data_IF_954133194805
#
_entry.id   IF_954133194805
#
_cell.length_a   1.000
_cell.length_b   1.000
_cell.length_c   1.000
_cell.angle_alpha   90.00
_cell.angle_beta   90.00
_cell.angle_gamma   90.00
#
_symmetry.space_group_name_H-M   'P 1'
#
loop_
_entity.id
_entity.type
_entity.pdbx_description
1 polymer ?
#
# COMPACT_ATOMS: atom_id res chain seq x y z
N UNK A 1 -15.00 -59.39 -38.03
CA UNK A 1 -13.88 -59.36 -37.02
C UNK A 1 -13.38 -57.60 -37.66
N UNK A 2 -13.79 -56.68 -36.82
CA UNK A 2 -13.03 -55.45 -37.44
C UNK A 2 -12.74 -54.83 -35.99
N UNK A 3 -11.62 -55.24 -34.86
CA UNK A 3 -12.06 -54.63 -33.66
C UNK A 3 -10.40 -53.92 -33.14
N UNK A 4 -9.59 -54.22 -34.02
CA UNK A 4 -8.48 -53.64 -33.48
C UNK A 4 -8.09 -51.91 -34.53
N UNK A 5 -8.88 -51.59 -35.14
CA UNK A 5 -8.77 -50.44 -35.81
C UNK A 5 -9.60 -49.27 -35.35
N UNK A 6 -11.16 -50.01 -34.86
CA UNK A 6 -11.53 -48.85 -33.61
C UNK A 6 -10.45 -48.71 -32.57
N UNK A 7 -10.13 -49.65 -31.87
CA UNK A 7 -9.08 -49.50 -30.97
C UNK A 7 -8.50 -48.12 -30.72
N UNK A 8 -7.55 -48.65 -31.88
CA UNK A 8 -6.23 -47.40 -32.01
C UNK A 8 -6.90 -45.52 -32.31
N UNK A 9 -8.37 -45.86 -33.39
CA UNK A 9 -9.10 -44.16 -33.40
C UNK A 9 -9.34 -44.05 -31.72
N UNK A 10 -9.88 -44.76 -30.91
CA UNK A 10 -10.43 -44.14 -29.79
C UNK A 10 -8.76 -44.23 -28.84
N UNK A 11 -8.10 -44.69 -29.00
CA UNK A 11 -6.52 -44.00 -28.21
C UNK A 11 -5.97 -42.77 -28.45
N UNK A 12 -6.48 -42.32 -29.73
CA UNK A 12 -5.97 -41.31 -30.29
C UNK A 12 -6.78 -40.16 -29.89
N UNK A 13 -8.27 -40.19 -29.72
CA UNK A 13 -8.74 -39.15 -29.54
C UNK A 13 -8.87 -38.91 -28.15
N UNK A 14 -8.62 -39.80 -27.35
CA UNK A 14 -8.34 -39.62 -25.96
C UNK A 14 -6.52 -38.82 -25.63
N UNK A 15 -5.57 -39.49 -25.52
CA UNK A 15 -4.45 -38.97 -25.99
C UNK A 15 -4.79 -37.20 -26.47
N UNK A 16 -5.36 -36.94 -27.28
CA UNK A 16 -5.27 -35.03 -27.82
C UNK A 16 -6.33 -34.67 -26.74
N UNK A 17 -7.36 -35.14 -26.22
CA UNK A 17 -8.15 -34.38 -25.17
C UNK A 17 -7.37 -34.19 -24.28
N UNK A 18 -6.49 -35.01 -23.52
CA UNK A 18 -5.79 -34.87 -22.60
C UNK A 18 -3.99 -33.78 -22.85
N UNK A 19 -4.20 -33.91 -23.69
CA UNK A 19 -2.88 -33.03 -23.85
C UNK A 19 -3.34 -31.81 -24.21
N UNK A 20 -4.99 -31.67 -24.58
CA UNK A 20 -5.73 -30.18 -24.36
C UNK A 20 -5.65 -29.67 -23.11
N UNK A 21 -6.12 -30.21 -22.31
CA UNK A 21 -6.76 -30.48 -20.71
C UNK A 21 -5.30 -29.92 -20.33
N UNK A 22 -4.30 -30.80 -20.31
CA UNK A 22 -2.84 -30.35 -19.62
C UNK A 22 -2.39 -29.45 -20.38
N UNK A 23 -2.44 -28.91 -21.18
CA UNK A 23 -1.98 -27.10 -21.95
C UNK A 23 -2.69 -26.24 -21.55
N UNK A 24 -3.96 -26.43 -21.02
CA UNK A 24 -4.87 -25.50 -20.44
C UNK A 24 -4.80 -25.30 -18.93
N UNK A 25 -4.41 -26.39 -18.33
CA UNK A 25 -4.10 -26.33 -17.36
C UNK A 25 -2.70 -25.37 -16.74
N UNK A 26 -1.28 -25.54 -17.33
CA UNK A 26 -0.25 -25.39 -17.54
C UNK A 26 -0.33 -24.01 -17.42
N UNK A 27 -1.03 -23.14 -18.75
CA UNK A 27 -0.99 -21.99 -19.48
C UNK A 27 -2.46 -20.97 -18.39
N UNK A 28 -3.16 -22.09 -17.37
CA UNK A 28 -3.77 -21.12 -16.58
C UNK A 28 -2.65 -20.80 -14.98
N UNK A 29 -2.26 -22.56 -14.45
CA UNK A 29 -1.57 -22.06 -12.90
C UNK A 29 -0.08 -21.01 -13.21
N UNK A 30 0.23 -21.72 -14.96
CA UNK A 30 1.65 -21.11 -15.09
C UNK A 30 1.43 -19.73 -15.44
N UNK A 31 0.16 -18.35 -15.78
CA UNK A 31 -0.15 -17.39 -15.55
C UNK A 31 0.18 -16.87 -14.20
N UNK A 32 -1.01 -17.98 -13.79
CA UNK A 32 -1.58 -17.33 -12.49
C UNK A 32 -0.60 -17.50 -10.90
N UNK A 33 0.96 -18.21 -11.68
CA UNK A 33 2.29 -18.42 -10.75
C UNK A 33 3.37 -17.09 -10.90
N UNK A 34 3.04 -16.79 -12.51
CA UNK A 34 3.98 -15.60 -13.17
C UNK A 34 3.36 -14.49 -12.66
N UNK A 35 2.12 -13.89 -12.60
CA UNK A 35 1.69 -12.79 -12.80
C UNK A 35 1.74 -12.05 -11.16
N UNK A 36 1.42 -12.85 -10.26
CA UNK A 36 1.76 -12.80 -8.52
C UNK A 36 2.49 -11.59 -8.09
N UNK A 37 3.88 -12.00 -8.13
CA UNK A 37 5.03 -11.40 -7.52
C UNK A 37 5.17 -9.72 -7.79
N UNK A 38 4.32 -9.28 -9.44
CA UNK A 38 4.73 -7.97 -10.17
C UNK A 38 3.37 -7.20 -9.37
N UNK A 39 2.28 -7.64 -9.61
CA UNK A 39 1.04 -6.50 -8.85
C UNK A 39 1.17 -6.59 -7.46
N UNK A 40 1.46 -7.19 -6.89
CA UNK A 40 1.21 -6.93 -5.35
C UNK A 40 2.52 -6.16 -4.63
N UNK A 41 3.47 -6.01 -5.57
CA UNK A 41 4.88 -5.04 -4.80
C UNK A 41 4.76 -3.63 -5.57
N UNK A 42 4.16 -3.26 -6.58
CA UNK A 42 4.57 -1.90 -7.05
C UNK A 42 3.09 -1.25 -7.08
N UNK A 43 1.78 -2.21 -6.84
CA UNK A 43 0.72 -1.05 -6.68
C UNK A 43 0.51 -0.97 -4.87
N UNK A 44 1.43 -1.31 -4.15
CA UNK A 44 1.07 -1.11 -2.97
C UNK A 44 1.43 -0.38 -1.81
N UNK A 45 2.90 0.37 -2.60
CA UNK A 45 3.56 1.44 -2.05
C UNK A 45 3.58 2.98 -2.16
N UNK A 46 1.83 3.12 -2.48
CA UNK A 46 1.55 4.44 -2.55
C UNK A 46 1.56 5.67 -1.21
N UNK A 47 1.88 6.68 -1.20
CA UNK A 47 1.40 7.31 -0.08
C UNK A 47 -0.32 7.44 0.50
N UNK A 48 -0.90 7.27 -0.86
CA UNK A 48 -2.32 6.90 -0.53
C UNK A 48 -3.08 5.90 -0.11
N UNK A 49 -2.19 4.72 -0.91
CA UNK A 49 -2.86 2.96 -0.19
C UNK A 49 -1.86 2.91 1.12
N UNK A 50 -0.98 3.50 1.38
CA UNK A 50 -0.67 3.54 2.84
C UNK A 50 -1.58 3.93 3.56
N UNK A 51 -2.16 5.12 3.71
CA UNK A 51 -3.03 5.86 4.25
C UNK A 51 -4.28 5.15 4.72
N UNK A 52 -4.42 4.73 3.51
CA UNK A 52 -6.24 3.78 3.18
C UNK A 52 -5.86 2.93 4.36
N UNK A 53 -4.92 1.87 4.39
CA UNK A 53 -4.19 0.76 4.94
C UNK A 53 -4.66 1.15 6.67
N UNK A 54 -3.83 2.51 6.99
CA UNK A 54 -3.64 2.55 8.11
C UNK A 54 -4.89 3.52 8.85
N UNK A 55 -5.59 4.37 8.29
CA UNK A 55 -7.27 4.69 8.55
C UNK A 55 -7.49 3.18 8.72
N UNK A 56 -8.24 2.08 7.70
CA UNK A 56 -8.65 1.04 8.15
C UNK A 56 -8.53 0.66 9.19
N UNK A 57 -6.80 -0.02 9.53
CA UNK A 57 -6.43 -0.61 11.01
C UNK A 57 -6.89 0.22 12.50
N UNK A 58 -6.80 1.90 11.89
CA UNK A 58 -7.79 2.27 13.00
C UNK A 58 -9.25 2.26 13.29
N UNK A 59 -9.56 2.01 12.24
CA UNK A 59 -11.23 2.12 11.80
C UNK A 59 -11.51 0.88 12.82
N UNK A 60 -11.15 -0.52 12.60
CA UNK A 60 -10.94 -1.75 13.10
C UNK A 60 -10.31 -1.87 14.69
N UNK A 61 -9.71 -0.61 15.44
CA UNK A 61 -9.01 -0.96 16.32
C UNK A 61 -8.05 -1.43 16.20
N UNK A 62 -7.58 -1.64 15.26
CA UNK A 62 -6.12 -2.50 15.05
C UNK A 62 -4.89 -1.82 15.35
N UNK A 63 -4.72 -1.46 16.24
CA UNK A 63 -3.90 0.10 16.99
C UNK A 63 -2.40 -0.52 16.99
N UNK A 64 -2.23 -1.96 17.16
CA UNK A 64 -0.84 -2.68 16.95
C UNK A 64 -0.39 -2.68 15.48
N UNK A 65 -1.30 -3.21 14.36
CA UNK A 65 -1.12 -2.83 12.57
C UNK A 65 -1.07 -1.08 12.33
N UNK A 66 -2.01 -0.66 12.90
CA UNK A 66 -1.80 1.02 12.73
C UNK A 66 -0.38 1.30 12.90
N UNK A 67 0.29 1.09 14.11
CA UNK A 67 2.02 1.00 14.29
C UNK A 67 2.95 0.90 13.40
N UNK A 68 2.44 -0.78 12.61
CA UNK A 68 3.85 -0.73 11.97
C UNK A 68 3.31 -0.09 10.66
N UNK A 69 2.56 0.90 10.34
CA UNK A 69 2.49 1.73 8.99
C UNK A 69 2.96 3.31 10.00
N UNK A 70 3.83 3.67 11.19
CA UNK A 70 3.94 4.82 11.38
C UNK A 70 5.71 4.85 11.26
N UNK A 71 5.95 5.92 11.26
CA UNK A 71 7.44 6.03 11.45
C UNK A 71 8.10 5.71 12.84
N UNK A 72 9.17 5.77 12.72
CA UNK A 72 10.13 5.12 14.09
C UNK A 72 9.98 5.99 15.45
N UNK A 73 10.20 7.55 14.68
CA UNK A 73 9.40 8.66 15.68
C UNK A 73 8.30 8.36 16.71
N UNK A 74 7.21 8.64 15.90
CA UNK A 74 5.96 8.15 16.05
C UNK A 74 5.46 7.36 16.63
N UNK A 75 5.99 6.05 16.67
CA UNK A 75 6.07 4.59 17.47
C UNK A 75 7.08 4.86 18.91
N UNK A 76 7.42 5.77 18.46
CA UNK A 76 8.32 5.90 20.08
C UNK A 76 8.08 6.95 21.26
N UNK A 77 6.63 8.18 20.39
CA UNK A 77 6.11 9.10 20.94
C UNK A 77 5.13 8.24 22.20
N UNK A 78 5.89 8.75 23.45
CA UNK A 78 4.30 8.34 24.28
C UNK A 78 3.03 9.22 24.37
N UNK A 79 2.60 8.00 24.36
CA UNK A 79 0.89 8.36 24.07
C UNK A 79 0.13 8.13 22.78
N UNK A 80 1.29 7.40 21.74
CA UNK A 80 0.88 7.20 20.62
C UNK A 80 -0.05 6.40 19.97
N UNK A 81 -0.71 5.49 21.05
CA UNK A 81 -2.17 4.76 21.15
C UNK A 81 -2.71 6.00 21.16
N UNK A 82 -3.20 6.67 22.23
CA UNK A 82 -4.31 7.89 22.72
C UNK A 82 -4.62 8.52 21.41
N UNK A 83 -3.31 9.15 20.10
CA UNK A 83 -3.29 9.86 19.56
C UNK A 83 -4.46 9.01 18.25
N UNK A 84 -3.90 7.60 18.71
CA UNK A 84 -4.94 6.29 17.16
C UNK A 84 -7.01 6.27 17.71
N UNK A 85 -6.36 6.36 18.99
CA UNK A 85 -7.83 6.17 19.42
C UNK A 85 -8.44 7.59 19.33
N UNK A 86 -8.03 8.50 19.52
CA UNK A 86 -8.39 10.14 19.06
C UNK A 86 -8.76 10.01 18.18
N UNK A 87 -7.99 9.63 16.77
CA UNK A 87 -8.00 9.45 15.55
C UNK A 87 -9.62 8.44 15.07
N UNK A 88 -9.20 7.36 15.95
CA UNK A 88 -10.62 6.82 15.61
C UNK A 88 -12.24 6.89 16.21
N UNK A 89 -12.23 7.98 17.21
CA UNK A 89 -13.15 8.26 17.63
C UNK A 89 -14.09 9.70 16.74
N UNK A 90 -13.07 10.70 15.85
CA UNK A 90 -13.39 11.72 15.43
C UNK A 90 -13.19 11.21 13.85
N UNK A 91 -13.29 9.79 13.16
CA UNK A 91 -12.93 9.51 12.18
C UNK A 91 -15.23 8.79 12.14
N UNK A 92 -14.99 9.34 10.91
CA UNK A 92 -16.18 9.36 10.29
C UNK A 92 -16.22 8.22 8.67
N UNK A 93 -16.59 6.86 8.83
CA UNK A 93 -16.48 5.91 7.59
C UNK A 93 -17.06 6.72 6.10
N UNK A 94 -18.34 7.37 6.75
CA UNK A 94 -19.34 7.98 5.33
C UNK A 94 -18.54 8.97 4.93
N UNK A 95 -17.64 9.58 5.39
CA UNK A 95 -16.82 11.21 4.70
C UNK A 95 -15.38 10.47 4.54
N UNK A 96 -14.96 9.41 4.06
CA UNK A 96 -13.33 8.94 4.44
C UNK A 96 -13.24 8.87 2.77
N UNK A 97 -12.45 9.49 2.24
CA UNK A 97 -11.83 10.06 0.59
C UNK A 97 -10.35 10.43 0.63
N UNK A 98 -9.95 9.63 0.03
CA UNK A 98 -8.35 9.83 0.00
C UNK A 98 -7.84 10.43 -1.50
N UNK A 99 -7.33 11.59 -0.87
CA UNK A 99 -6.81 12.23 -1.85
C UNK A 99 -5.06 12.46 -1.55
N UNK A 100 -4.20 12.12 -2.96
CA UNK A 100 -2.90 13.26 -2.56
C UNK A 100 -2.93 14.39 -2.64
N UNK A 101 -2.49 15.47 -1.65
CA UNK A 101 -2.53 17.11 -2.09
C UNK A 101 -1.06 17.85 -2.10
N UNK A 102 -0.17 17.26 -1.86
CA UNK A 102 1.46 17.92 -1.59
C UNK A 102 2.20 16.08 -1.67
N UNK A 103 3.44 15.93 -2.59
CA UNK A 103 4.77 15.57 -2.39
C UNK A 103 5.93 16.22 -2.33
N UNK A 104 6.44 16.73 -1.62
CA UNK A 104 8.26 17.00 -2.21
C UNK A 104 9.05 16.25 -1.08
N UNK A 105 9.83 15.20 -2.54
CA UNK A 105 10.79 14.59 -2.11
C UNK A 105 10.32 13.41 -1.05
N UNK A 106 10.68 12.79 -0.20
CA UNK A 106 10.12 12.09 0.62
C UNK A 106 9.21 12.12 1.66
N UNK A 107 8.35 13.31 1.36
CA UNK A 107 7.23 13.75 2.08
C UNK A 107 6.36 13.83 1.16
N UNK A 108 4.85 12.88 1.88
CA UNK A 108 3.84 13.17 0.81
C UNK A 108 2.81 13.46 1.87
N UNK A 109 1.82 14.79 1.72
CA UNK A 109 0.63 15.02 2.19
C UNK A 109 -0.61 14.50 1.19
N UNK A 110 -1.46 13.53 2.42
CA UNK A 110 -2.76 12.56 1.86
C UNK A 110 -3.83 13.40 2.64
N UNK A 111 -5.04 13.58 1.98
CA UNK A 111 -6.43 14.12 2.79
C UNK A 111 -7.45 12.67 2.97
N UNK A 112 -7.75 12.56 3.94
CA UNK A 112 -8.43 11.35 4.34
C UNK A 112 -9.77 11.70 4.38
N UNK A 113 -10.28 12.92 4.63
CA UNK A 113 -11.82 13.26 4.90
C UNK A 113 -11.80 14.50 3.96
N UNK A 114 -12.76 14.61 3.03
CA UNK A 114 -13.50 15.39 2.40
C UNK A 114 -13.93 16.67 3.15
N UNK A 115 -15.11 16.79 4.30
CA UNK A 115 -15.69 17.54 5.06
C UNK A 115 -14.71 18.03 6.39
N UNK A 116 -13.98 16.68 7.07
CA UNK A 116 -13.27 17.42 8.06
C UNK A 116 -11.84 17.99 7.84
N UNK A 117 -11.44 17.86 6.94
CA UNK A 117 -9.97 18.81 5.97
C UNK A 117 -9.10 17.48 6.90
N UNK A 118 -9.17 16.46 7.07
CA UNK A 118 -8.03 15.59 7.87
C UNK A 118 -7.33 14.89 6.91
N UNK A 119 -6.01 15.67 7.85
CA UNK A 119 -4.87 14.87 6.34
C UNK A 119 -3.43 14.65 7.15
N UNK A 120 -3.27 13.69 6.58
CA UNK A 120 -2.17 12.80 7.33
C UNK A 120 -0.47 13.33 6.28
N UNK A 121 0.36 13.57 7.15
CA UNK A 121 1.40 13.46 6.68
C UNK A 121 2.59 12.01 6.26
N UNK A 122 2.97 12.23 5.46
CA UNK A 122 3.71 10.36 5.22
C UNK A 122 5.63 11.05 4.74
N UNK A 123 6.26 10.40 5.24
CA UNK A 123 7.32 10.21 5.07
C UNK A 123 8.12 9.12 4.61
N UNK A 124 9.00 8.63 3.64
CA UNK A 124 9.79 7.65 2.56
C UNK A 124 11.11 7.53 3.19
N UNK A 125 10.56 6.02 4.23
CA UNK A 125 12.19 5.80 5.29
C UNK A 125 12.38 4.50 4.27
N UNK A 126 13.69 4.08 3.88
CA UNK A 126 13.49 2.69 3.65
C UNK A 126 12.81 1.94 2.17
N UNK A 127 12.55 3.56 1.32
CA UNK A 127 11.52 2.97 0.34
C UNK A 127 10.24 2.71 0.96
N UNK A 128 9.97 2.90 2.33
CA UNK A 128 8.51 2.78 2.77
C UNK A 128 7.84 3.75 2.57
N UNK A 129 6.65 4.16 2.54
CA UNK A 129 5.78 5.11 2.89
C UNK A 129 5.24 4.71 4.20
N UNK A 130 5.18 6.07 5.29
CA UNK A 130 5.06 5.24 7.13
C UNK A 130 4.43 7.03 7.05
N UNK A 131 3.28 7.05 8.06
CA UNK A 131 2.84 8.17 8.78
C UNK A 131 3.47 8.53 9.78
N UNK A 132 3.89 9.86 9.61
CA UNK A 132 4.41 10.71 10.50
C UNK A 132 3.79 11.42 11.84
N UNK A 133 4.39 11.36 12.66
CA UNK A 133 3.52 12.61 13.81
C UNK A 133 3.74 13.54 13.90
N UNK A 134 2.87 14.18 14.16
CA UNK A 134 2.57 15.78 14.30
C UNK A 134 3.97 16.66 14.51
N UNK A 135 4.37 16.27 15.57
CA UNK A 135 5.72 16.82 15.62
C UNK A 135 7.17 16.98 14.95
N UNK A 136 6.83 15.59 13.69
CA UNK A 136 8.17 15.51 13.03
C UNK A 136 7.55 15.76 11.70
N UNK A 137 6.18 16.61 11.49
CA UNK A 137 5.42 17.24 10.38
C UNK A 137 6.52 18.74 10.70
N UNK A 138 6.06 19.22 11.55
CA UNK A 138 6.56 20.65 12.16
C UNK A 138 8.35 20.46 12.08
N UNK A 139 8.88 19.82 12.48
CA UNK A 139 10.52 20.06 11.97
C UNK A 139 11.19 19.76 10.56
N UNK A 140 10.27 19.12 9.73
CA UNK A 140 10.33 18.63 8.31
C UNK A 140 10.17 19.83 7.30
N UNK A 141 8.87 20.04 7.62
CA UNK A 141 8.90 21.52 6.76
C UNK A 141 9.78 22.83 7.52
N UNK A 142 9.80 23.39 8.41
CA UNK A 142 10.90 24.21 9.21
C UNK A 142 12.19 23.97 8.74
N UNK A 143 12.79 22.93 8.24
CA UNK A 143 13.78 22.79 8.49
C UNK A 143 14.07 23.21 6.87
N UNK A 144 13.01 23.64 6.01
CA UNK A 144 13.00 24.37 4.44
C UNK A 144 13.39 25.38 4.21
N UNK A 145 13.99 26.28 5.96
CA UNK A 145 14.32 27.69 5.58
C UNK A 145 15.39 27.69 6.55
N UNK A 146 16.80 27.39 6.03
CA UNK A 146 17.93 28.13 6.65
C UNK A 146 18.08 28.87 5.43
N UNK A 147 18.20 30.27 5.49
CA UNK A 147 18.92 31.55 4.79
C UNK A 147 20.24 31.13 4.54
N UNK A 148 20.48 30.97 2.96
CA UNK A 148 21.68 31.29 2.68
C UNK A 148 22.15 32.94 2.70
N UNK A 149 23.28 32.87 3.84
CA UNK A 149 23.68 33.85 4.15
C UNK A 149 25.10 34.23 3.32
N UNK A 150 24.55 35.51 2.46
CA UNK A 150 25.32 36.28 1.88
C UNK A 150 25.95 37.51 2.68
N UNK A 151 26.85 36.59 3.36
CA UNK A 151 28.43 37.51 3.84
C UNK A 151 29.01 37.91 2.38
N UNK A 152 28.56 39.02 2.51
CA UNK A 152 28.85 40.42 1.24
C UNK A 152 29.76 41.03 2.67
N UNK A 153 31.40 40.66 2.83
CA UNK A 153 32.45 41.66 3.01
C UNK A 153 32.34 42.84 2.64
N UNK A 154 32.60 43.91 2.52
CA UNK A 154 33.53 45.57 2.51
C UNK A 154 32.76 45.99 3.53
#
# INVERSE_FOLDING_TARGET
>A
MNTQAQRRRQQAKTRGFITLVVALLILGFGSYFLLRPTIDNQTSNTPVNTVRRFIGFVELKEFTQARNLMTPTFQNTPGWHASLYNLYVSLDPAETSYALTGQQGDIAQVQFSSEQGGVLYLKKINGRWLIMSPNEVDQSLGSGASPSASSSAQ
#
